data_IF_616306440837
#
_entry.id   IF_616306440837
#
_cell.length_a   1.000
_cell.length_b   1.000
_cell.length_c   1.000
_cell.angle_alpha   90.00
_cell.angle_beta   90.00
_cell.angle_gamma   90.00
#
_symmetry.space_group_name_H-M   'P 1'
#
loop_
_entity.id
_entity.type
_entity.pdbx_description
1 polymer ?
#
# COMPACT_ATOMS: atom_id res chain seq x y z
N UNK A 1 9.07 16.67 -19.39
CA UNK A 1 7.87 16.93 -18.58
C UNK A 1 7.56 16.17 -17.46
N UNK A 2 7.59 16.92 -15.86
CA UNK A 2 7.98 16.17 -15.12
C UNK A 2 6.74 14.93 -14.61
N UNK A 3 7.14 13.70 -13.77
CA UNK A 3 5.82 12.99 -14.04
C UNK A 3 5.59 12.68 -12.40
N UNK A 4 4.57 12.40 -12.05
CA UNK A 4 3.32 12.48 -11.39
C UNK A 4 2.98 11.01 -10.87
N UNK A 5 3.34 10.19 -10.04
CA UNK A 5 2.83 9.00 -9.93
C UNK A 5 1.67 9.15 -8.56
N UNK A 6 0.66 8.41 -8.90
CA UNK A 6 -0.17 8.65 -7.75
C UNK A 6 -0.97 7.01 -7.58
N UNK A 7 -0.73 6.86 -6.43
CA UNK A 7 -1.42 5.10 -5.46
C UNK A 7 -2.65 5.05 -5.26
N UNK A 8 -3.47 4.66 -5.97
CA UNK A 8 -5.42 4.50 -5.73
C UNK A 8 -6.00 5.79 -6.10
N UNK A 9 -7.13 5.40 -6.64
CA UNK A 9 -7.75 5.88 -7.49
C UNK A 9 -9.37 6.67 -6.85
N UNK A 10 -9.16 6.47 -5.45
CA UNK A 10 -10.39 7.50 -4.56
C UNK A 10 -10.22 8.36 -4.74
N UNK A 11 -10.97 9.70 -3.97
CA UNK A 11 -11.47 10.97 -4.09
C UNK A 11 -10.41 11.80 -3.82
N UNK A 12 -8.98 11.67 -2.39
CA UNK A 12 -7.95 12.08 -2.85
C UNK A 12 -7.18 11.92 -4.13
N UNK A 13 -6.88 10.69 -4.63
CA UNK A 13 -5.76 9.98 -5.52
C UNK A 13 -6.14 11.03 -7.07
N UNK A 14 -7.62 11.03 -7.10
CA UNK A 14 -8.27 11.47 -8.42
C UNK A 14 -8.49 13.10 -8.11
N UNK A 15 -8.43 14.07 -6.82
CA UNK A 15 -8.22 15.40 -6.71
C UNK A 15 -6.98 15.43 -6.82
N UNK A 16 -6.19 14.59 -6.56
CA UNK A 16 -4.48 15.33 -6.19
C UNK A 16 -4.36 14.89 -8.09
N UNK A 17 -4.66 14.06 -9.01
CA UNK A 17 -3.84 13.79 -10.02
C UNK A 17 -4.63 15.20 -11.34
N UNK A 18 -5.73 16.07 -10.84
CA UNK A 18 -6.32 16.59 -11.38
C UNK A 18 -5.58 18.18 -11.10
N UNK A 19 -4.97 18.01 -10.03
CA UNK A 19 -4.62 19.49 -10.21
C UNK A 19 -3.02 19.17 -10.04
N UNK A 20 -2.41 17.99 -10.20
CA UNK A 20 -1.01 18.04 -10.50
C UNK A 20 -0.83 18.34 -12.64
N UNK A 21 -1.99 17.42 -12.93
CA UNK A 21 -2.35 17.59 -14.57
C UNK A 21 -2.34 19.47 -14.56
N UNK A 22 -3.24 19.90 -14.06
CA UNK A 22 -3.50 21.19 -14.39
C UNK A 22 -2.15 22.40 -13.65
N UNK A 23 -1.19 21.54 -13.03
CA UNK A 23 -0.10 22.20 -12.68
C UNK A 23 0.98 22.19 -13.76
N UNK A 24 0.68 21.16 -14.84
CA UNK A 24 1.81 20.65 -15.91
C UNK A 24 2.29 19.77 -15.77
N UNK A 25 1.98 18.67 -14.88
CA UNK A 25 2.82 17.52 -14.67
C UNK A 25 2.28 16.37 -15.84
N UNK A 26 3.11 15.50 -16.32
CA UNK A 26 2.08 14.39 -16.51
C UNK A 26 2.05 13.32 -15.74
N UNK A 27 0.86 12.67 -15.41
CA UNK A 27 0.08 12.42 -14.42
C UNK A 27 -0.84 10.73 -15.16
N UNK A 28 0.48 9.85 -14.03
CA UNK A 28 -0.26 8.29 -13.66
C UNK A 28 -0.84 7.84 -12.67
N UNK A 29 -2.05 7.46 -12.68
CA UNK A 29 -3.10 7.32 -11.80
C UNK A 29 -3.03 5.71 -11.89
N UNK A 30 -2.32 5.14 -10.70
CA UNK A 30 -2.74 3.32 -9.97
C UNK A 30 -3.52 3.08 -9.43
N UNK A 31 -4.35 2.12 -10.15
CA UNK A 31 -5.19 1.73 -8.56
C UNK A 31 -5.72 0.06 -9.00
N UNK A 32 -6.17 -0.78 -8.41
CA UNK A 32 -6.80 -2.17 -7.80
C UNK A 32 -7.70 -2.76 -9.13
N UNK A 33 -8.56 -1.84 -9.62
CA UNK A 33 -9.98 -1.68 -9.99
C UNK A 33 -10.75 -1.25 -9.67
N UNK A 34 -11.99 -1.50 -10.35
CA UNK A 34 -13.23 -0.77 -10.15
C UNK A 34 -13.93 -1.62 -8.82
N UNK A 35 -14.59 -1.35 -8.03
CA UNK A 35 -14.66 -1.35 -6.63
C UNK A 35 -13.85 -1.82 -5.37
N UNK A 36 -12.96 -1.26 -5.65
CA UNK A 36 -11.86 -1.70 -4.62
C UNK A 36 -11.73 -0.54 -3.72
N UNK A 37 -12.37 0.78 -4.01
CA UNK A 37 -11.98 1.81 -3.02
C UNK A 37 -13.21 2.12 -1.83
N UNK A 38 -12.83 2.70 -0.99
CA UNK A 38 -13.90 2.28 0.21
C UNK A 38 -15.23 3.57 -0.53
N UNK A 39 -14.71 4.77 -1.17
CA UNK A 39 -16.04 5.35 -1.85
C UNK A 39 -16.99 3.86 -2.72
N UNK A 40 -16.43 3.32 -3.53
CA UNK A 40 -17.18 2.54 -4.51
C UNK A 40 -17.97 1.25 -3.59
N UNK A 41 -17.96 1.21 -2.60
CA UNK A 41 -18.59 0.23 -1.30
C UNK A 41 -19.56 0.91 -0.55
N UNK A 42 -19.45 2.67 -0.93
CA UNK A 42 -20.88 3.11 -0.36
C UNK A 42 -21.85 3.32 -1.05
N UNK A 43 -22.99 3.04 -0.38
CA UNK A 43 -24.33 2.79 -0.81
C UNK A 43 -24.91 3.90 -2.10
N UNK A 44 -24.91 4.86 -1.38
CA UNK A 44 -25.40 6.48 -1.04
C UNK A 44 -24.30 7.12 -0.07
N UNK A 45 -23.87 8.54 -1.21
CA UNK A 45 -23.82 9.50 -0.45
C UNK A 45 -24.27 10.66 -0.35
N UNK A 46 -24.81 11.25 0.03
CA UNK A 46 -25.66 12.34 0.81
C UNK A 46 -24.45 13.45 1.05
N UNK A 47 -23.29 13.51 1.61
CA UNK A 47 -23.20 14.36 2.46
C UNK A 47 -21.60 15.20 1.46
N UNK A 48 -21.87 15.18 0.56
CA UNK A 48 -20.67 16.10 -0.55
C UNK A 48 -21.05 16.99 -0.99
N UNK A 49 -20.27 18.01 -0.86
CA UNK A 49 -21.01 19.70 -1.50
C UNK A 49 -21.46 19.35 -2.93
N UNK A 50 -22.02 19.63 -3.50
CA UNK A 50 -22.37 19.71 -4.76
C UNK A 50 -23.24 18.77 -5.47
N UNK A 51 -23.53 17.91 -4.66
CA UNK A 51 -24.77 16.88 -5.02
C UNK A 51 -25.93 17.61 -4.52
N UNK A 52 -26.89 17.08 -5.47
CA UNK A 52 -28.46 18.22 -5.39
C UNK A 52 -28.99 16.59 -4.80
N UNK A 53 -28.91 14.96 -4.91
CA UNK A 53 -29.45 14.18 -4.55
C UNK A 53 -28.98 13.05 -4.08
N UNK A 54 -29.03 12.20 -3.44
CA UNK A 54 -27.63 10.84 -3.21
C UNK A 54 -27.39 10.04 -4.30
N UNK A 55 -26.10 9.88 -4.35
CA UNK A 55 -26.04 9.45 -5.39
C UNK A 55 -24.99 7.82 -5.04
N UNK A 56 -25.36 6.75 -5.90
CA UNK A 56 -24.23 6.08 -5.79
C UNK A 56 -22.75 6.26 -5.59
N UNK A 57 -21.53 5.32 -4.15
CA UNK A 57 -20.37 5.94 -3.92
C UNK A 57 -19.70 5.66 -5.64
N UNK A 58 -19.98 4.15 -6.42
CA UNK A 58 -19.38 3.38 -7.22
C UNK A 58 -20.09 4.68 -8.61
N UNK A 59 -20.92 5.85 -8.68
CA UNK A 59 -21.37 6.56 -9.80
C UNK A 59 -20.33 7.76 -9.28
N UNK A 60 -20.39 8.09 -8.00
CA UNK A 60 -19.40 8.93 -8.12
C UNK A 60 -17.79 8.97 -8.11
N UNK A 61 -17.35 7.42 -7.79
CA UNK A 61 -15.98 7.07 -8.34
C UNK A 61 -16.23 7.28 -9.84
N UNK A 62 -16.68 6.59 -10.66
CA UNK A 62 -17.17 7.03 -11.94
C UNK A 62 -16.74 8.39 -12.53
N UNK A 63 -17.69 9.32 -12.01
CA UNK A 63 -17.62 10.23 -12.48
C UNK A 63 -16.24 10.69 -12.33
N UNK A 64 -15.55 10.76 -11.09
CA UNK A 64 -14.28 11.21 -11.17
C UNK A 64 -13.25 10.43 -11.89
N UNK A 65 -12.84 9.51 -11.79
CA UNK A 65 -12.32 8.80 -12.70
C UNK A 65 -12.37 9.59 -14.60
N UNK A 66 -13.85 9.44 -14.99
CA UNK A 66 -14.20 10.41 -16.00
C UNK A 66 -13.49 11.43 -16.40
N UNK A 67 -13.35 12.37 -15.55
CA UNK A 67 -12.71 13.46 -15.33
C UNK A 67 -11.39 13.56 -15.47
N UNK A 68 -11.08 12.66 -14.69
CA UNK A 68 -9.76 12.88 -14.40
C UNK A 68 -9.09 12.18 -15.81
N UNK A 69 -9.62 11.21 -16.82
CA UNK A 69 -9.24 11.12 -18.14
C UNK A 69 -9.22 11.94 -19.15
N UNK A 70 -10.37 12.53 -18.74
CA UNK A 70 -10.96 13.68 -19.78
C UNK A 70 -10.17 15.14 -19.71
N UNK A 71 -9.16 14.88 -18.51
CA UNK A 71 -8.12 16.36 -18.45
C UNK A 71 -7.04 15.63 -19.00
N UNK A 72 -6.73 14.53 -19.00
CA UNK A 72 -5.83 13.38 -20.07
C UNK A 72 -4.95 13.03 -18.82
N UNK A 73 -5.39 12.67 -17.57
CA UNK A 73 -4.52 11.52 -16.74
C UNK A 73 -4.43 10.42 -17.12
N UNK A 74 -3.69 9.52 -17.00
CA UNK A 74 -3.32 8.28 -17.03
C UNK A 74 -3.87 7.32 -16.50
N UNK A 75 -4.93 6.16 -15.85
CA UNK A 75 -5.28 5.96 -15.60
C UNK A 75 -5.00 4.35 -15.39
N UNK A 76 -4.82 3.61 -15.03
CA UNK A 76 -4.01 2.27 -14.90
C UNK A 76 -4.16 1.27 -13.85
N UNK A 77 -5.42 0.47 -14.33
CA UNK A 77 -5.60 -0.67 -13.32
C UNK A 77 -4.11 -1.67 -13.03
N UNK A 78 -3.83 -2.02 -12.01
CA UNK A 78 -2.50 -2.75 -11.69
C UNK A 78 -2.27 -2.46 -10.50
N UNK A 79 -1.43 -3.35 -9.93
CA UNK A 79 -1.30 -3.49 -8.23
C UNK A 79 0.23 -3.30 -8.16
N UNK A 80 0.06 -2.05 -7.37
CA UNK A 80 1.66 -1.81 -6.86
C UNK A 80 2.55 -2.96 -6.08
N UNK A 81 3.23 -3.71 -5.66
CA UNK A 81 3.79 -4.55 -4.68
C UNK A 81 5.21 -3.99 -4.02
N UNK A 82 5.66 -3.28 -4.57
CA UNK A 82 6.88 -2.34 -3.96
C UNK A 82 6.49 -0.95 -4.46
N UNK A 83 7.15 0.09 -3.56
CA UNK A 83 7.64 1.26 -4.14
C UNK A 83 9.29 1.85 -3.79
N UNK A 84 10.41 2.04 -4.62
CA UNK A 84 11.58 1.84 -4.11
C UNK A 84 12.26 3.50 -4.78
N UNK A 85 13.20 3.97 -4.48
CA UNK A 85 13.74 4.95 -5.04
C UNK A 85 14.28 4.74 -6.77
N UNK A 86 14.45 5.62 -7.47
CA UNK A 86 14.62 5.17 -8.55
C UNK A 86 16.60 5.34 -8.99
N UNK A 87 17.17 4.85 -9.60
CA UNK A 87 18.82 4.92 -10.20
C UNK A 87 19.15 5.85 -9.98
N UNK A 88 20.49 5.38 -8.76
CA UNK A 88 21.01 6.63 -8.23
C UNK A 88 20.75 7.99 -7.03
N UNK A 89 19.31 7.45 -7.09
CA UNK A 89 18.37 7.86 -5.86
C UNK A 89 17.80 9.18 -6.42
N UNK A 90 17.56 8.97 -7.99
CA UNK A 90 16.87 9.95 -8.71
C UNK A 90 15.44 9.40 -9.04
N UNK A 91 14.28 10.23 -8.05
CA UNK A 91 13.35 9.82 -8.68
C UNK A 91 12.48 8.30 -7.59
N UNK A 92 11.58 8.09 -8.14
CA UNK A 92 11.22 7.26 -7.65
C UNK A 92 10.55 5.77 -8.41
N UNK A 93 10.32 4.55 -8.18
CA UNK A 93 10.22 3.29 -8.88
C UNK A 93 9.11 2.52 -8.64
N UNK A 94 8.14 2.31 -8.83
CA UNK A 94 6.91 1.56 -8.43
C UNK A 94 7.03 0.52 -9.36
N UNK A 95 6.69 -0.95 -8.31
CA UNK A 95 6.51 -2.24 -9.03
C UNK A 95 5.58 -3.18 -9.04
N UNK A 96 5.32 -3.55 -10.42
CA UNK A 96 3.73 -4.53 -10.32
C UNK A 96 4.26 -5.48 -10.65
N UNK A 97 3.27 -6.63 -10.71
CA UNK A 97 3.73 -8.06 -11.21
C UNK A 97 4.29 -8.23 -12.85
N UNK A 98 3.95 -7.32 -13.83
CA UNK A 98 4.23 -7.44 -14.90
C UNK A 98 5.65 -6.06 -15.15
N UNK A 99 5.18 -5.24 -14.93
CA UNK A 99 5.48 -3.19 -15.14
C UNK A 99 6.13 -2.77 -14.11
N UNK A 100 6.60 -1.91 -14.44
CA UNK A 100 7.68 -1.22 -13.20
C UNK A 100 7.11 0.56 -13.93
N UNK A 101 6.62 1.74 -12.84
CA UNK A 101 6.08 2.64 -13.66
C UNK A 101 7.80 3.64 -12.55
N UNK A 102 7.78 4.75 -13.65
CA UNK A 102 9.19 5.66 -13.09
C UNK A 102 8.18 7.10 -12.42
N UNK A 103 8.59 7.47 -11.81
CA UNK A 103 8.44 8.96 -10.97
C UNK A 103 9.30 9.83 -11.00
N UNK A 104 8.89 11.11 -10.79
CA UNK A 104 10.07 11.95 -10.54
C UNK A 104 9.46 13.01 -8.94
N UNK A 105 7.71 11.93 -9.09
CA UNK A 105 7.21 12.17 -7.20
C UNK A 105 6.19 11.43 -7.24
N UNK A 106 5.77 11.16 -5.87
CA UNK A 106 4.74 10.13 -5.59
C UNK A 106 3.83 10.56 -4.95
N UNK A 107 2.69 10.42 -4.80
CA UNK A 107 1.00 10.70 -3.92
C UNK A 107 0.51 9.23 -3.77
N UNK A 108 0.41 8.68 -2.17
CA UNK A 108 0.41 7.84 -1.78
C UNK A 108 -0.95 8.30 -1.68
N UNK A 109 -2.34 8.02 -1.84
CA UNK A 109 -3.64 7.86 -1.56
C UNK A 109 -4.39 6.60 -1.95
N UNK A 110 -3.48 5.51 -1.34
CA UNK A 110 -4.17 4.05 -1.25
C UNK A 110 -5.50 3.60 -0.43
N UNK A 111 -5.66 5.22 0.47
CA UNK A 111 -7.16 4.63 1.58
C UNK A 111 -6.32 4.27 3.01
N UNK A 112 -7.52 3.17 3.90
CA UNK A 112 -7.11 2.71 5.19
C UNK A 112 -6.46 1.69 4.75
N UNK A 113 -5.52 1.21 5.37
CA UNK A 113 -5.35 -0.46 5.48
C UNK A 113 -6.57 -1.33 6.15
N UNK A 114 -6.88 -2.47 5.36
CA UNK A 114 -7.63 -3.57 5.97
C UNK A 114 -7.25 -3.85 7.52
N UNK A 115 -8.16 -3.77 8.29
CA UNK A 115 -8.14 -4.27 9.95
C UNK A 115 -7.36 -5.50 9.80
N UNK A 116 -6.45 -5.46 10.90
CA UNK A 116 -4.98 -6.29 11.00
C UNK A 116 -5.56 -7.90 11.59
N UNK A 117 -5.23 -8.63 11.30
CA UNK A 117 -6.30 -9.92 11.38
C UNK A 117 -6.65 -10.40 12.77
N UNK A 118 -7.26 -10.69 12.80
CA UNK A 118 -7.24 -11.10 14.66
C UNK A 118 -6.59 -12.32 14.74
N UNK A 119 -5.74 -12.22 15.35
CA UNK A 119 -4.75 -13.55 15.21
C UNK A 119 -3.90 -12.94 16.56
N UNK A 120 -4.09 -13.64 17.98
CA UNK A 120 -3.61 -13.68 19.19
C UNK A 120 -1.98 -13.34 19.21
N UNK A 121 -1.29 -12.64 19.70
CA UNK A 121 0.15 -12.24 20.04
C UNK A 121 0.35 -11.60 18.33
N UNK A 122 -0.37 -10.92 17.38
CA UNK A 122 -0.02 -10.46 16.23
C UNK A 122 0.82 -9.09 16.76
N UNK A 123 -0.21 -8.47 17.81
CA UNK A 123 0.18 -7.00 17.65
C UNK A 123 1.92 -6.42 18.88
N UNK A 124 1.01 -7.69 19.92
CA UNK A 124 1.73 -8.02 21.32
C UNK A 124 3.65 -8.13 20.41
N UNK A 125 3.93 -8.88 19.13
CA UNK A 125 4.95 -9.05 18.67
C UNK A 125 5.30 -8.36 17.14
N UNK A 126 4.94 -7.15 17.58
CA UNK A 126 4.69 -6.11 15.97
C UNK A 126 6.77 -5.46 16.57
N UNK A 127 7.32 -5.97 15.63
CA UNK A 127 9.40 -5.42 15.37
C UNK A 127 9.42 -6.22 16.15
N UNK A 128 9.09 -7.72 16.47
CA UNK A 128 9.57 -8.25 17.91
C UNK A 128 9.30 -10.01 17.27
N UNK A 129 9.84 -9.67 15.96
CA UNK A 129 9.33 -10.80 14.72
C UNK A 129 8.09 -10.84 14.09
N UNK A 130 7.42 -10.21 14.26
CA UNK A 130 6.51 -9.55 13.20
C UNK A 130 6.71 -7.97 12.29
N UNK A 131 7.18 -8.32 11.28
CA UNK A 131 7.08 -7.05 9.86
C UNK A 131 6.04 -7.40 9.34
N UNK A 132 5.69 -6.21 8.65
CA UNK A 132 5.11 -5.50 7.29
C UNK A 132 6.09 -5.34 6.19
N UNK A 133 6.99 -6.19 5.96
CA UNK A 133 8.45 -5.24 4.72
C UNK A 133 9.40 -6.31 4.84
N UNK A 134 9.15 -7.11 3.93
CA UNK A 134 10.60 -8.35 3.83
C UNK A 134 11.81 -7.25 3.05
N UNK A 135 11.16 -6.87 2.09
CA UNK A 135 13.01 -5.61 1.71
C UNK A 135 13.60 -4.75 2.89
N UNK A 136 12.63 -4.18 3.39
CA UNK A 136 13.52 -3.39 4.72
C UNK A 136 14.17 -4.50 6.11
N UNK A 137 13.51 -5.77 6.33
CA UNK A 137 13.60 -6.46 7.72
C UNK A 137 14.06 -7.94 7.08
N UNK A 138 14.61 -8.27 6.05
CA UNK A 138 14.70 -9.55 5.26
C UNK A 138 16.30 -10.03 6.03
N UNK A 139 16.99 -8.91 6.13
CA UNK A 139 18.60 -9.09 6.56
C UNK A 139 18.35 -9.31 8.09
N UNK A 140 17.55 -9.18 9.08
CA UNK A 140 17.52 -9.35 10.42
C UNK A 140 17.23 -10.97 10.60
N UNK A 141 16.60 -11.16 9.56
CA UNK A 141 16.15 -13.08 9.68
C UNK A 141 17.26 -13.98 8.98
N UNK A 142 18.50 -13.42 8.17
CA UNK A 142 19.70 -14.35 7.73
C UNK A 142 19.41 -15.50 8.55
N UNK A 143 19.22 -16.75 7.82
CA UNK A 143 19.86 -18.38 8.49
C UNK A 143 18.46 -18.67 9.22
N UNK A 144 17.63 -17.74 9.49
CA UNK A 144 16.25 -17.91 10.05
C UNK A 144 15.13 -18.92 9.53
N UNK A 145 14.14 -19.21 10.11
CA UNK A 145 13.36 -19.77 9.29
C UNK A 145 12.12 -18.57 9.59
N UNK A 146 11.36 -18.31 8.54
CA UNK A 146 10.37 -17.24 8.36
C UNK A 146 9.11 -17.50 7.58
N UNK A 147 8.05 -16.70 7.75
CA UNK A 147 7.04 -17.03 7.40
C UNK A 147 6.50 -15.98 6.85
N UNK A 148 5.58 -16.00 5.35
CA UNK A 148 4.52 -15.21 5.00
C UNK A 148 3.17 -15.19 4.96
N UNK A 149 2.12 -14.41 5.55
CA UNK A 149 0.95 -14.61 5.80
C UNK A 149 0.54 -13.74 4.71
N UNK A 150 -0.14 -14.28 3.78
CA UNK A 150 -0.84 -13.93 2.10
C UNK A 150 -1.09 -14.91 1.35
N UNK A 151 -1.70 -14.89 0.30
CA UNK A 151 -2.07 -15.77 -0.58
C UNK A 151 -1.63 -15.44 -1.99
N UNK A 152 -1.80 -13.92 -2.39
CA UNK A 152 -1.39 -13.13 -3.59
C UNK A 152 -0.31 -12.53 -4.21
N UNK A 153 -0.46 -11.78 -5.27
CA UNK A 153 1.19 -11.19 -5.83
C UNK A 153 2.21 -10.77 -4.89
N UNK A 154 1.12 -9.62 -3.72
CA UNK A 154 2.13 -8.97 -2.57
C UNK A 154 2.62 -10.48 -1.93
N UNK A 155 1.84 -11.26 -1.40
CA UNK A 155 2.54 -12.67 -0.27
C UNK A 155 3.62 -12.96 -1.10
N UNK A 156 3.71 -13.25 -2.47
CA UNK A 156 4.29 -13.56 -3.60
C UNK A 156 5.91 -13.26 -3.64
N UNK A 157 5.86 -11.70 -3.40
CA UNK A 157 7.04 -10.47 -4.04
C UNK A 157 7.91 -10.41 -2.36
N UNK A 158 6.95 -10.62 -0.81
CA UNK A 158 7.51 -10.55 0.45
C UNK A 158 8.35 -12.12 0.26
N UNK A 159 7.80 -13.17 -0.03
CA UNK A 159 8.49 -14.35 -0.08
C UNK A 159 9.20 -14.55 -0.81
N UNK A 160 9.53 -13.98 -2.11
CA UNK A 160 10.66 -13.58 -2.80
C UNK A 160 12.12 -13.05 -2.17
N UNK A 161 11.81 -11.73 -2.01
CA UNK A 161 12.44 -11.18 -0.78
C UNK A 161 13.17 -11.64 -0.14
N UNK A 162 12.53 -12.31 0.84
CA UNK A 162 13.31 -13.55 2.07
C UNK A 162 13.89 -14.69 1.32
N UNK A 163 13.97 -15.05 0.31
CA UNK A 163 14.73 -16.27 -0.03
C UNK A 163 16.19 -16.03 0.11
N UNK A 164 16.90 -15.06 -0.08
CA UNK A 164 18.17 -14.87 -0.18
C UNK A 164 18.49 -14.76 1.04
N UNK A 165 18.06 -14.53 2.02
CA UNK A 165 18.30 -14.51 3.67
C UNK A 165 18.19 -15.51 4.39
N UNK A 166 16.75 -15.87 4.86
CA UNK A 166 16.46 -16.68 5.27
C UNK A 166 17.05 -18.28 4.79
N UNK A 167 16.83 -19.02 5.90
CA UNK A 167 16.99 -20.77 5.91
C UNK A 167 16.00 -21.64 5.03
N UNK A 168 14.71 -20.63 5.91
CA UNK A 168 13.64 -21.45 5.10
C UNK A 168 12.33 -20.32 5.29
N UNK A 169 11.59 -20.41 4.28
CA UNK A 169 10.79 -19.50 3.86
C UNK A 169 9.01 -20.17 3.53
N UNK A 170 8.55 -19.68 4.14
CA UNK A 170 6.76 -20.56 4.55
C UNK A 170 5.75 -19.25 4.31
N UNK A 171 4.88 -19.85 3.48
CA UNK A 171 4.13 -19.24 3.10
C UNK A 171 2.36 -19.89 3.21
N UNK A 172 1.92 -19.16 4.25
CA UNK A 172 0.80 -19.08 5.21
C UNK A 172 -0.55 -18.60 4.37
N UNK A 173 -1.14 -19.43 3.52
CA UNK A 173 -2.35 -18.90 2.73
C UNK A 173 -3.74 -18.48 3.43
N UNK A 174 -3.71 -18.88 4.78
CA UNK A 174 -5.59 -18.44 5.47
C UNK A 174 -6.51 -19.65 4.51
N UNK A 175 -6.22 -20.56 4.45
CA UNK A 175 -7.22 -21.06 3.25
C UNK A 175 -7.26 -20.98 1.47
N UNK A 176 -6.50 -20.09 1.01
CA UNK A 176 -6.98 -19.47 -0.04
C UNK A 176 -5.73 -20.05 -1.06
N UNK A 177 -5.66 -20.45 -2.16
CA UNK A 177 -4.83 -20.91 -3.33
C UNK A 177 -3.56 -20.04 -3.18
N UNK A 178 -2.37 -20.87 -3.39
CA UNK A 178 -1.00 -20.08 -3.28
C UNK A 178 -1.02 -19.50 -4.97
N UNK A 179 0.17 -18.46 -5.01
CA UNK A 179 0.51 -18.23 -6.27
C UNK A 179 0.51 -18.88 -7.25
N UNK A 180 0.34 -19.12 -8.22
CA UNK A 180 1.08 -20.46 -9.46
C UNK A 180 2.70 -20.04 -9.84
N UNK A 181 2.87 -18.67 -9.78
CA UNK A 181 4.46 -18.60 -9.53
C UNK A 181 4.93 -19.12 -8.42
N UNK A 182 4.82 -19.18 -7.38
CA UNK A 182 5.90 -19.45 -6.39
C UNK A 182 7.03 -20.35 -6.46
N UNK A 183 8.35 -19.85 -5.51
CA UNK A 183 9.50 -20.59 -6.18
C UNK A 183 9.21 -22.05 -5.36
N UNK A 184 9.44 -23.07 -5.65
CA UNK A 184 9.26 -24.13 -5.26
C UNK A 184 10.64 -24.72 -3.70
N UNK A 185 11.24 -23.83 -3.22
CA UNK A 185 11.96 -23.52 -2.45
C UNK A 185 11.11 -23.29 -1.06
N UNK A 186 10.06 -22.45 -1.27
CA UNK A 186 8.55 -21.68 -0.67
C UNK A 186 7.75 -23.29 0.01
N UNK A 187 7.65 -23.15 1.32
CA UNK A 187 6.77 -24.25 1.62
C UNK A 187 5.39 -23.89 1.82
N UNK A 188 4.45 -24.45 1.31
CA UNK A 188 2.91 -23.53 2.22
C UNK A 188 2.02 -24.54 2.38
N UNK A 189 1.51 -23.74 3.70
CA UNK A 189 0.46 -24.16 4.95
C UNK A 189 -0.81 -23.43 4.54
N UNK A 190 -1.54 -24.36 4.14
CA UNK A 190 -3.04 -23.52 3.88
C UNK A 190 -4.27 -23.41 5.26
N UNK A 191 -3.68 -23.79 5.81
CA UNK A 191 -4.35 -24.09 7.23
C UNK A 191 -4.08 -22.40 8.11
N UNK A 192 -5.25 -21.92 8.51
CA UNK A 192 -5.45 -20.22 9.05
C UNK A 192 -4.25 -20.43 10.29
N UNK A 193 -3.85 -19.21 10.45
CA UNK A 193 -3.23 -18.82 11.76
C UNK A 193 -4.31 -18.37 12.76
N UNK A 194 -3.72 -19.06 13.99
CA UNK A 194 -5.01 -18.23 14.98
C UNK A 194 -3.89 -17.86 15.88
N UNK A 195 -2.89 -17.91 16.07
CA UNK A 195 -2.05 -17.59 17.04
C UNK A 195 -0.46 -17.60 16.55
N UNK A 196 0.11 -16.61 17.26
CA UNK A 196 1.66 -16.49 17.38
C UNK A 196 2.07 -16.78 19.10
N UNK A 197 2.95 -17.52 18.88
CA UNK A 197 4.01 -18.01 20.00
C UNK A 197 5.25 -16.93 20.43
N UNK A 198 5.22 -16.71 21.55
CA UNK A 198 6.53 -16.01 22.06
C UNK A 198 6.17 -15.12 23.22
N UNK A 199 7.48 -14.58 23.71
CA UNK A 199 6.89 -13.25 25.02
C UNK A 199 7.55 -11.78 24.55
N UNK A 200 8.92 -11.87 24.24
CA UNK A 200 9.99 -11.05 23.72
C UNK A 200 9.96 -11.00 22.18
N UNK A 201 10.26 -12.04 21.91
CA UNK A 201 9.51 -12.51 20.16
C UNK A 201 9.33 -13.86 19.76
N UNK A 202 9.04 -13.64 18.33
CA UNK A 202 8.17 -14.72 18.08
C UNK A 202 9.25 -16.33 17.75
N UNK A 203 8.62 -16.72 18.57
CA UNK A 203 9.00 -17.92 18.67
C UNK A 203 8.57 -19.34 18.14
N UNK A 204 6.90 -18.80 17.44
CA UNK A 204 6.09 -20.15 16.81
C UNK A 204 4.87 -19.27 16.19
N UNK A 205 4.21 -20.35 15.10
CA UNK A 205 3.38 -20.09 14.79
C UNK A 205 2.09 -21.18 15.07
N UNK A 206 0.93 -20.97 15.44
CA UNK A 206 0.12 -22.09 15.56
C UNK A 206 -1.24 -21.80 14.96
N UNK A 207 -1.56 -23.03 13.87
CA UNK A 207 -2.44 -22.87 13.20
C UNK A 207 -3.57 -23.89 13.84
N UNK A 208 -4.90 -23.44 13.08
CA UNK A 208 -6.17 -24.11 13.32
C UNK A 208 -6.67 -25.39 13.43
N UNK A 209 -5.51 -26.15 12.66
CA UNK A 209 -5.57 -27.74 12.43
C UNK A 209 -4.76 -28.48 13.76
N UNK A 210 -4.51 -27.26 14.74
CA UNK A 210 -3.57 -27.33 15.80
C UNK A 210 -2.04 -27.73 15.42
N UNK A 211 -1.48 -27.50 14.43
CA UNK A 211 -0.16 -27.44 14.10
C UNK A 211 0.92 -26.16 14.73
N UNK A 212 1.49 -26.74 15.08
CA UNK A 212 2.64 -25.91 15.26
C UNK A 212 3.73 -25.84 14.68
N UNK A 213 4.63 -24.59 13.57
CA UNK A 213 5.36 -24.13 13.00
C UNK A 213 6.34 -23.34 14.20
N UNK A 214 7.63 -23.86 14.27
CA UNK A 214 8.93 -23.10 14.80
C UNK A 214 8.89 -21.93 13.56
N UNK A 215 8.69 -20.22 13.82
CA UNK A 215 9.54 -19.96 12.81
C UNK A 215 9.64 -18.48 13.94
N UNK A 216 11.06 -17.72 13.72
CA UNK A 216 10.98 -16.53 14.15
C UNK A 216 10.93 -15.16 13.47
N UNK A 217 10.51 -15.19 12.40
CA UNK A 217 9.79 -14.15 11.72
C UNK A 217 8.73 -14.74 10.92
N UNK A 218 7.57 -13.31 11.43
CA UNK A 218 6.21 -13.33 10.69
C UNK A 218 6.05 -12.29 9.28
N UNK A 219 5.83 -12.56 8.03
CA UNK A 219 6.15 -11.08 7.71
C UNK A 219 4.49 -11.01 7.05
N UNK A 220 3.51 -9.58 7.29
CA UNK A 220 2.13 -9.78 6.62
C UNK A 220 2.00 -8.99 5.35
N UNK A 221 1.13 -9.76 4.73
CA UNK A 221 1.25 -9.56 3.44
C UNK A 221 -0.08 -10.28 2.81
N UNK A 222 -1.11 -9.52 3.59
CA UNK A 222 -2.41 -10.08 3.27
C UNK A 222 -2.87 -9.19 2.61
N UNK A 223 -3.49 -9.71 1.44
CA UNK A 223 -4.45 -9.21 0.40
C UNK A 223 -3.29 -8.38 -0.91
N UNK A 224 -3.38 -6.65 -0.32
CA UNK A 224 -2.32 -6.29 -1.47
C UNK A 224 -1.76 -4.99 -0.51
N UNK A 225 -0.29 -4.76 -0.48
CA UNK A 225 0.32 -3.99 -0.13
C UNK A 225 -0.93 -2.54 0.39
N UNK A 226 -0.44 -2.37 1.35
CA UNK A 226 -1.53 -1.04 2.06
C UNK A 226 -0.24 0.16 1.61
N UNK A 227 -1.20 1.86 1.53
CA UNK A 227 -0.29 3.07 1.63
C UNK A 227 1.01 3.30 2.59
N UNK A 228 0.45 2.54 3.80
CA UNK A 228 1.60 2.61 4.54
C UNK A 228 2.52 1.55 4.33
N UNK A 229 2.66 0.67 3.83
CA UNK A 229 3.46 -0.51 3.74
C UNK A 229 4.24 -0.38 2.86
N UNK A 230 3.76 0.46 1.15
CA UNK A 230 4.55 0.98 0.53
C UNK A 230 5.46 2.32 0.70
N UNK A 231 4.96 2.97 1.86
CA UNK A 231 5.45 4.21 2.27
C UNK A 231 6.74 3.65 3.38
N UNK A 232 6.49 2.95 4.09
CA UNK A 232 7.64 2.31 4.87
C UNK A 232 8.81 1.86 4.25
N UNK A 233 8.83 1.01 2.97
CA UNK A 233 9.84 0.77 1.85
C UNK A 233 10.46 2.20 1.67
N UNK A 234 10.01 3.36 1.70
CA UNK A 234 11.35 4.72 1.48
C UNK A 234 11.37 5.30 2.35
N UNK A 235 10.82 4.60 3.69
CA UNK A 235 11.86 5.48 4.75
C UNK A 235 10.60 6.27 5.46
N UNK A 236 9.15 6.54 4.78
CA UNK A 236 8.19 7.18 5.49
C UNK A 236 7.86 7.03 6.52
N UNK A 237 7.79 8.21 7.71
CA UNK A 237 7.30 8.47 8.94
C UNK A 237 5.84 8.33 8.92
N UNK A 238 5.55 6.62 10.02
CA UNK A 238 3.77 6.87 10.29
C UNK A 238 3.89 7.06 11.91
N UNK A 239 2.19 7.50 12.10
CA UNK A 239 1.67 7.61 13.20
C UNK A 239 1.09 6.75 13.50
N UNK A 240 1.62 5.30 14.36
CA UNK A 240 0.96 3.62 14.01
C UNK A 240 0.59 3.59 13.02
N UNK A 241 -1.26 3.34 12.42
CA UNK A 241 -0.93 3.12 10.60
C UNK A 241 -0.70 4.32 9.96
N UNK A 242 -0.68 5.02 10.49
CA UNK A 242 -1.47 6.43 9.49
C UNK A 242 0.25 7.19 8.68
N UNK A 243 0.25 7.83 7.69
CA UNK A 243 1.41 8.49 6.98
C UNK A 243 1.50 9.48 7.57
N UNK A 244 2.43 9.88 8.30
CA UNK A 244 3.05 11.11 8.55
C UNK A 244 2.99 12.42 7.58
N UNK A 245 1.86 13.08 7.56
CA UNK A 245 2.16 14.28 6.79
C UNK A 245 2.12 16.09 7.38
N UNK A 246 2.80 16.74 6.61
CA UNK A 246 2.80 18.21 6.96
C UNK A 246 1.53 18.60 6.79
N UNK A 247 1.03 20.34 6.91
CA UNK A 247 0.18 20.52 6.25
C UNK A 247 -0.09 20.94 4.52
N UNK A 248 1.38 20.42 4.18
CA UNK A 248 1.08 20.86 2.72
C UNK A 248 1.12 19.28 2.36
N UNK A 249 0.34 18.01 2.66
CA UNK A 249 0.75 17.00 2.77
C UNK A 249 2.11 16.12 2.57
N UNK A 250 3.32 17.06 2.58
CA UNK A 250 4.34 16.35 2.67
C UNK A 250 4.99 15.57 3.41
N UNK A 251 5.66 14.60 3.20
CA UNK A 251 5.89 13.26 4.26
C UNK A 251 7.67 13.99 4.17
N UNK A 252 8.36 12.83 5.33
CA UNK A 252 9.62 13.37 5.75
C UNK A 252 10.59 12.94 4.49
N UNK A 253 9.74 12.20 3.36
CA UNK A 253 11.04 11.97 2.44
C UNK A 253 10.76 12.45 1.14
N UNK A 254 11.56 13.80 0.81
CA UNK A 254 11.30 15.10 -0.49
C UNK A 254 10.81 14.66 -1.86
N UNK A 255 9.80 14.44 -1.99
CA UNK A 255 9.06 14.50 -3.62
C UNK A 255 7.97 13.03 -3.15
N UNK A 256 7.68 12.46 -1.89
CA UNK A 256 6.77 11.74 -1.48
C UNK A 256 5.97 12.42 -0.61
N UNK A 257 4.62 12.18 -0.89
CA UNK A 257 3.56 13.10 -0.41
C UNK A 257 2.30 12.18 0.02
N UNK A 258 1.89 12.45 0.89
CA UNK A 258 0.32 11.04 1.14
C UNK A 258 -1.04 12.24 0.95
N UNK A 259 -2.26 11.45 1.38
CA UNK A 259 -3.52 11.95 1.41
C UNK A 259 -4.60 11.34 1.30
N UNK A 260 -5.58 11.79 1.86
CA UNK A 260 -7.31 10.89 2.32
C UNK A 260 -6.58 10.03 3.16
N UNK A 261 -7.16 9.05 3.55
CA UNK A 261 -7.65 7.86 4.29
C UNK A 261 -6.51 7.24 5.12
N UNK A 262 -5.42 7.23 4.50
CA UNK A 262 -4.18 6.90 4.70
C UNK A 262 -3.11 7.91 5.88
N UNK A 263 -3.73 8.97 5.88
CA UNK A 263 -3.18 9.97 6.56
C UNK A 263 -3.85 9.80 8.07
N UNK A 264 -4.91 9.29 7.97
CA UNK A 264 -5.55 9.06 9.58
C UNK A 264 -6.35 10.22 9.37
N UNK A 265 -6.93 10.86 10.72
CA UNK A 265 -8.02 11.23 11.19
C UNK A 265 -9.32 11.14 10.31
N UNK A 266 -10.17 12.40 9.89
CA UNK A 266 -11.40 12.17 9.87
C UNK A 266 -11.61 11.57 7.97
N UNK A 267 -12.39 10.52 8.30
CA UNK A 267 -12.58 9.54 7.18
C UNK A 267 -13.60 10.14 6.31
N UNK A 268 -14.08 11.09 5.41
CA UNK A 268 -14.64 11.45 4.60
C UNK A 268 -14.15 11.71 3.37
N UNK A 269 -15.07 11.94 2.09
CA UNK A 269 -14.70 12.68 0.73
C UNK A 269 -14.60 14.17 0.60
N UNK A 270 -14.94 14.86 1.52
CA UNK A 270 -14.52 16.07 2.00
C UNK A 270 -12.95 16.46 2.31
N UNK A 271 -12.45 15.50 2.86
CA UNK A 271 -10.78 15.64 3.45
C UNK A 271 -9.92 15.10 2.37
N UNK A 272 -10.73 13.86 2.01
CA UNK A 272 -10.23 13.53 1.18
C UNK A 272 -9.46 13.79 -0.30
N UNK A 273 -10.55 15.00 -1.08
CA UNK A 273 -10.72 15.42 -1.98
C UNK A 273 -9.82 17.08 -1.69
N UNK A 274 -10.06 17.90 -0.80
CA UNK A 274 -8.88 18.40 -0.22
C UNK A 274 -7.61 18.34 0.32
N UNK A 275 -7.14 17.20 0.98
CA UNK A 275 -5.36 16.77 0.90
C UNK A 275 -5.49 15.86 -0.09
N UNK A 276 -5.83 15.68 -1.11
CA UNK A 276 -5.54 15.37 -2.85
C UNK A 276 -4.70 16.62 -3.42
N UNK A 277 -6.13 17.90 -3.49
CA UNK A 277 -5.53 18.94 -4.20
C UNK A 277 -4.47 19.40 -3.73
N UNK A 278 -4.35 19.34 -2.38
CA UNK A 278 -2.95 19.95 -1.67
C UNK A 278 -1.53 19.15 -2.30
N UNK A 279 -1.68 17.75 -2.07
CA UNK A 279 -0.94 17.06 -2.07
C UNK A 279 -0.41 17.44 -4.02
N UNK A 280 -1.31 17.53 -4.83
CA UNK A 280 -0.79 17.60 -6.11
C UNK A 280 -0.07 18.85 -6.46
N UNK A 281 -0.88 19.98 -5.60
CA UNK A 281 -0.05 21.05 -6.21
C UNK A 281 1.26 21.23 -5.13
N UNK A 282 1.49 20.36 -3.98
CA UNK A 282 2.31 20.38 -3.83
C UNK A 282 3.64 19.80 -4.21
N UNK A 283 3.19 18.60 -5.14
CA UNK A 283 4.25 17.59 -5.72
C UNK A 283 4.33 18.30 -7.05
N UNK A 284 3.63 19.30 -7.76
CA UNK A 284 3.83 20.58 -9.05
C UNK A 284 5.19 21.60 -8.33
N UNK A 285 5.06 21.93 -7.28
CA UNK A 285 6.09 22.76 -6.25
C UNK A 285 7.31 22.37 -6.37
N UNK A 286 7.11 21.39 -5.78
CA UNK A 286 8.31 20.64 -5.38
C UNK A 286 9.11 19.95 -6.28
N UNK A 287 8.69 19.77 -8.17
CA UNK A 287 9.43 19.13 -9.17
C UNK A 287 9.67 20.63 -10.12
N UNK A 288 9.35 22.12 -9.50
CA UNK A 288 9.44 23.20 -10.15
C UNK A 288 10.81 23.80 -9.15
N UNK A 289 11.14 23.49 -7.79
CA UNK A 289 12.47 23.72 -6.97
C UNK A 289 13.18 22.95 -7.30
N UNK A 290 13.54 21.56 -7.44
CA UNK A 290 14.02 20.61 -8.35
C UNK A 290 15.29 20.88 -9.36
N UNK A 291 14.12 21.59 -10.72
CA UNK A 291 14.86 22.41 -11.78
C UNK A 291 15.73 23.23 -11.73
#
# INVERSE_FOLDING_TARGET
MARVLVLGAGPAGISAALYARRGGAQVTVVHKGKGTSALSRAELVQNYYGLEEAVPGAELERRGLAGAIALGVSVVEDEILALDYGEGFQGFRAVSPGKTYEADSVIIAAGTTRKAPKIKGLRELEGHGVSYCAVCDAFLYRGKVTAVLGSGEYALHEAEALLPHAAEVLLLTQGEEAPSRLPSQVKVHKSPVTALEGTERLTGIVLENGEKIAAEGLFVALGTASGSELARKLGVMLAGQDIKTDAHMATNVPGVFAAGDCTGGLLQIAKAVYQGAEAGLSAVKFLREKK
#
